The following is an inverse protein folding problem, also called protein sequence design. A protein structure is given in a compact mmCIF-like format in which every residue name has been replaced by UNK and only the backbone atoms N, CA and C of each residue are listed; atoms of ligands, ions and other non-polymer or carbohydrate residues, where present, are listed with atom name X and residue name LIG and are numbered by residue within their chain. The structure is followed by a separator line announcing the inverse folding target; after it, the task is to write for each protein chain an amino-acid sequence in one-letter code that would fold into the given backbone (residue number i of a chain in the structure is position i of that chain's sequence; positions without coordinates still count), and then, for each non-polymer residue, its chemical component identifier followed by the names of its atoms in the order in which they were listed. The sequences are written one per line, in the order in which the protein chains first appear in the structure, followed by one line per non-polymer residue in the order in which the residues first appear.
data_IF_977780578144
#
_entry.id   IF_977780578144
#
_cell.length_a   1.000
_cell.length_b   1.000
_cell.length_c   1.000
_cell.angle_alpha   90.00
_cell.angle_beta   90.00
_cell.angle_gamma   90.00
#
_symmetry.space_group_name_H-M   'P 1'
#
loop_
_entity.id
_entity.type
_entity.pdbx_description
1 polymer ?
#
# COMPACT_ATOMS: atom_id res chain seq x y z
N UNK A 1 40.85 3.24 8.53
CA UNK A 1 40.23 2.05 8.61
C UNK A 1 39.43 2.22 7.74
N UNK A 2 39.42 1.57 6.10
CA UNK A 2 38.97 1.56 4.76
C UNK A 2 37.81 0.51 4.53
N UNK A 3 37.30 -0.07 5.09
CA UNK A 3 36.61 -1.76 4.92
C UNK A 3 35.74 -1.17 3.20
N UNK A 4 36.32 -2.17 2.78
CA UNK A 4 36.50 -2.32 1.24
C UNK A 4 34.94 -2.27 0.96
N UNK A 5 34.57 -2.47 -0.38
CA UNK A 5 33.37 -2.67 -1.10
C UNK A 5 31.95 -3.69 -0.29
N UNK A 6 32.59 -4.64 -0.22
CA UNK A 6 31.85 -5.82 0.16
C UNK A 6 31.26 -5.56 1.65
N UNK A 7 32.56 -5.47 2.40
CA UNK A 7 31.93 -4.77 3.88
C UNK A 7 31.23 -3.51 3.66
N UNK A 8 31.41 -2.91 3.23
CA UNK A 8 30.60 -1.51 3.77
C UNK A 8 29.04 -2.02 2.74
N UNK A 9 28.79 -2.75 2.03
CA UNK A 9 27.79 -3.75 1.53
C UNK A 9 26.82 -4.45 2.52
N UNK A 10 28.26 -5.20 3.13
CA UNK A 10 27.34 -6.30 4.17
C UNK A 10 27.21 -5.32 5.66
N UNK A 11 27.21 -4.22 5.80
CA UNK A 11 26.91 -3.57 6.91
C UNK A 11 25.99 -2.98 6.45
N UNK A 12 26.02 -2.01 5.27
CA UNK A 12 24.43 -1.38 4.79
C UNK A 12 23.22 -2.54 4.75
N UNK A 13 23.01 -3.60 4.28
CA UNK A 13 22.16 -4.68 4.29
C UNK A 13 21.95 -5.17 6.16
N UNK A 14 23.22 -5.36 6.40
CA UNK A 14 22.91 -5.79 7.75
C UNK A 14 21.96 -4.28 8.63
N UNK A 15 22.19 -3.37 8.59
CA UNK A 15 22.12 -2.03 8.98
C UNK A 15 20.36 -1.86 8.69
N UNK A 16 20.27 -2.48 7.51
CA UNK A 16 18.75 -2.34 7.21
C UNK A 16 17.89 -3.11 7.20
N UNK A 17 18.38 -4.49 7.65
CA UNK A 17 17.31 -6.03 8.17
C UNK A 17 17.40 -5.34 9.88
N UNK A 18 18.24 -4.43 9.97
CA UNK A 18 18.16 -4.15 11.64
C UNK A 18 16.80 -3.08 11.79
N UNK A 19 16.98 -2.26 11.19
CA UNK A 19 15.97 -1.50 11.23
C UNK A 19 14.38 -1.93 10.65
N UNK A 20 14.70 -2.98 9.76
CA UNK A 20 13.49 -3.60 9.59
C UNK A 20 12.56 -3.75 10.57
N UNK A 21 13.71 -4.68 11.56
CA UNK A 21 13.13 -5.74 12.40
C UNK A 21 12.91 -4.86 13.88
N UNK A 22 13.68 -3.64 13.63
CA UNK A 22 13.47 -2.24 14.69
C UNK A 22 12.08 -1.79 14.79
N UNK A 23 11.64 -1.65 12.95
CA UNK A 23 9.96 -1.02 12.39
C UNK A 23 8.80 -2.30 12.58
N UNK A 24 9.46 -3.29 13.47
CA UNK A 24 8.04 -4.38 13.55
C UNK A 24 7.55 -4.37 14.89
N UNK A 25 7.92 -3.02 15.89
CA UNK A 25 7.04 -2.81 16.92
C UNK A 25 6.04 -1.95 16.89
N UNK A 26 5.07 -2.35 16.30
CA UNK A 26 3.82 -1.54 16.11
C UNK A 26 4.06 -0.22 15.06
N UNK A 27 4.27 -0.57 14.44
CA UNK A 27 4.40 0.89 13.27
C UNK A 27 2.79 1.00 12.96
N UNK A 28 2.35 2.24 12.85
CA UNK A 28 1.19 2.85 12.39
C UNK A 28 1.36 2.69 10.78
N UNK A 29 2.33 2.93 10.02
CA UNK A 29 2.52 2.75 9.16
C UNK A 29 2.28 1.23 8.51
N UNK A 30 2.60 0.31 9.15
CA UNK A 30 2.20 -1.16 8.86
C UNK A 30 0.56 -1.75 8.96
N UNK A 31 -0.08 -1.01 9.93
CA UNK A 31 -1.36 -1.10 10.42
C UNK A 31 -2.05 -0.02 9.42
N UNK A 32 -1.41 0.59 8.33
CA UNK A 32 -2.14 1.55 7.06
C UNK A 32 -1.99 0.77 6.02
N UNK A 33 -0.56 0.21 5.67
CA UNK A 33 -0.65 -0.71 4.38
C UNK A 33 -1.63 -2.06 4.52
N UNK A 34 -1.63 -2.58 5.87
CA UNK A 34 -2.66 -3.20 6.22
C UNK A 34 -4.16 -3.13 5.99
N UNK A 35 -4.48 -1.72 6.14
CA UNK A 35 -5.84 -1.15 5.96
C UNK A 35 -5.98 -1.18 4.51
N UNK A 36 -5.07 -0.85 3.64
CA UNK A 36 -4.92 -0.77 2.61
C UNK A 36 -5.73 -2.29 1.63
N UNK A 37 -7.25 -2.64 2.29
CA UNK A 37 -7.83 -3.62 1.52
C UNK A 37 -8.69 -3.69 0.45
N UNK A 38 -9.04 -1.60 0.10
CA UNK A 38 -10.03 -1.69 -1.35
C UNK A 38 -9.22 -1.66 -2.27
N UNK A 39 -9.43 -2.26 -3.53
CA UNK A 39 -8.64 -1.88 -4.58
C UNK A 39 -9.15 -1.89 -5.68
N UNK A 40 -9.51 -0.82 -6.69
CA UNK A 40 -10.35 -0.22 -7.69
C UNK A 40 -9.03 -1.80 -8.90
N UNK A 41 -10.17 -1.97 -9.58
CA UNK A 41 -10.36 -3.05 -10.50
C UNK A 41 -9.41 -2.91 -11.57
N UNK A 42 -10.04 -1.83 -12.15
CA UNK A 42 -9.80 -0.94 -13.14
C UNK A 42 -8.03 -0.46 -13.45
N UNK A 43 -7.69 0.94 -12.17
CA UNK A 43 -6.43 1.22 -12.13
C UNK A 43 -5.47 0.42 -11.29
N UNK A 44 -5.87 -0.39 -10.54
CA UNK A 44 -5.34 -1.15 -8.94
C UNK A 44 -4.70 -0.18 -8.24
N UNK A 45 -5.61 0.95 -8.05
CA UNK A 45 -5.12 2.23 -6.66
C UNK A 45 -5.62 1.38 -5.87
N UNK A 46 -4.75 1.26 -4.43
CA UNK A 46 -5.38 0.58 -3.05
C UNK A 46 -5.90 1.93 -2.30
N UNK A 47 -7.36 1.87 -1.89
CA UNK A 47 -7.72 2.42 -0.95
C UNK A 47 -7.71 1.80 0.69
N UNK A 48 -7.83 2.71 1.44
CA UNK A 48 -8.02 2.22 2.90
C UNK A 48 -8.99 1.56 2.97
N UNK A 49 -9.14 0.68 3.85
CA UNK A 49 -10.35 -0.25 4.36
C UNK A 49 -11.92 0.75 5.23
N UNK A 50 -11.74 1.44 5.78
CA UNK A 50 -12.08 2.44 6.23
C UNK A 50 -12.91 3.89 4.98
N UNK A 51 -12.44 3.44 3.93
CA UNK A 51 -12.67 4.27 2.70
C UNK A 51 -14.43 4.13 2.74
N UNK A 52 -15.01 5.03 2.80
CA UNK A 52 -16.47 5.05 2.83
C UNK A 52 -17.17 4.96 0.98
N UNK A 53 -18.42 4.10 1.06
CA UNK A 53 -18.47 3.69 -0.47
C UNK A 53 -18.73 4.78 -1.49
N UNK A 54 -18.94 5.97 -1.34
CA UNK A 54 -19.33 7.96 -1.57
C UNK A 54 -17.52 7.99 -2.36
N UNK A 55 -16.51 7.48 -1.76
CA UNK A 55 -15.17 7.85 -2.06
C UNK A 55 -14.78 7.15 -3.22
N UNK A 56 -15.15 5.32 -2.78
CA UNK A 56 -14.61 4.69 -4.38
C UNK A 56 -15.47 4.92 -5.26
N UNK A 57 -16.81 5.31 -5.26
CA UNK A 57 -17.86 6.17 -6.06
C UNK A 57 -17.16 7.25 -6.97
N UNK A 58 -16.69 8.54 -6.11
CA UNK A 58 -15.92 9.70 -6.63
C UNK A 58 -15.10 9.33 -7.57
N UNK A 59 -14.11 8.01 -7.15
CA UNK A 59 -12.93 7.82 -7.76
C UNK A 59 -13.38 7.36 -9.14
N UNK A 60 -14.87 6.00 -9.34
CA UNK A 60 -15.14 5.83 -10.44
C UNK A 60 -15.34 6.50 -10.90
N UNK A 61 -16.28 7.53 -10.88
CA UNK A 61 -16.81 9.13 -11.54
C UNK A 61 -15.51 9.81 -12.02
N UNK A 62 -15.02 10.17 -11.72
CA UNK A 62 -13.45 10.86 -11.83
C UNK A 62 -12.38 10.16 -12.85
N UNK A 63 -12.18 8.95 -12.63
CA UNK A 63 -11.29 8.33 -13.31
C UNK A 63 -11.31 7.52 -14.27
N UNK A 64 -13.18 6.57 -14.03
CA UNK A 64 -13.62 5.61 -14.81
C UNK A 64 -14.71 5.85 -15.83
N UNK A 65 -15.13 7.15 -15.92
CA UNK A 65 -16.42 7.78 -16.42
C UNK A 65 -16.87 6.83 -17.37
N UNK A 66 -16.49 6.06 -17.94
CA UNK A 66 -16.83 4.91 -18.92
C UNK A 66 -17.24 3.47 -18.18
N UNK A 67 -16.71 3.36 -16.94
CA UNK A 67 -16.48 1.64 -16.24
C UNK A 67 -17.70 1.80 -15.14
N UNK A 68 -18.48 1.16 -15.20
CA UNK A 68 -19.68 1.17 -13.56
C UNK A 68 -18.61 0.99 -12.38
N UNK A 69 -19.40 1.85 -11.47
CA UNK A 69 -18.60 1.71 -10.08
C UNK A 69 -18.89 0.06 -9.47
N UNK A 70 -19.24 -1.07 -10.31
CA UNK A 70 -19.29 -2.03 -9.69
C UNK A 70 -17.89 -2.48 -10.62
N UNK A 71 -17.93 -2.27 -11.46
CA UNK A 71 -16.41 -2.38 -12.13
C UNK A 71 -15.34 -2.59 -11.64
N UNK A 72 -15.11 -1.13 -11.10
CA UNK A 72 -13.97 -0.65 -10.50
C UNK A 72 -14.04 -1.31 -9.12
N UNK A 73 -15.56 -1.62 -8.34
CA UNK A 73 -14.94 -2.00 -7.02
C UNK A 73 -16.47 -3.08 -6.68
N UNK A 74 -15.61 -4.84 -7.30
CA UNK A 74 -16.87 -5.55 -7.07
C UNK A 74 -17.21 -5.86 -6.26
N UNK A 75 -16.76 -5.39 -4.64
CA UNK A 75 -17.11 -5.95 -3.68
C UNK A 75 -18.19 -5.14 -2.77
N UNK A 76 -18.88 -3.39 -3.47
CA UNK A 76 -19.30 -2.87 -3.69
C UNK A 76 -20.74 -3.54 -4.06
N UNK A 77 -20.84 -4.39 -4.53
CA UNK A 77 -22.34 -4.81 -5.25
C UNK A 77 -22.88 -5.77 -4.22
N UNK A 78 -23.73 -5.56 -3.35
CA UNK A 78 -24.47 -6.52 -2.50
C UNK A 78 -25.34 -7.95 -3.44
#
# INVERSE_FOLDING_TARGET
MGGGNGQKAKMARERNLEKQKAGSKGSQLEANKKAMSIQCKVCMQTFICTTSEVKCREHAEAKHPKSDVNTCFPHLQK
#
